data_IF_410006355410
#
_entry.id   IF_410006355410
#
_cell.length_a   1.000
_cell.length_b   1.000
_cell.length_c   1.000
_cell.angle_alpha   90.00
_cell.angle_beta   90.00
_cell.angle_gamma   90.00
#
_symmetry.space_group_name_H-M   'P 1'
#
loop_
_entity.id
_entity.type
_entity.pdbx_description
1 polymer ?
#
# COMPACT_ATOMS: atom_id res chain seq x y z
N UNK A 1 76.78 -41.31 -33.82
CA UNK A 1 76.36 -41.80 -31.98
C UNK A 1 75.64 -41.66 -30.99
N UNK A 2 74.49 -42.42 -31.08
CA UNK A 2 73.75 -42.77 -32.05
C UNK A 2 72.23 -43.03 -31.60
N UNK A 3 71.35 -43.15 -32.56
CA UNK A 3 70.13 -43.57 -32.68
C UNK A 3 69.82 -44.96 -31.36
N UNK A 4 68.52 -44.93 -30.82
CA UNK A 4 68.19 -46.09 -30.77
C UNK A 4 66.57 -45.99 -30.72
N UNK A 5 65.78 -46.44 -31.40
CA UNK A 5 64.00 -46.45 -31.35
C UNK A 5 64.00 -48.43 -31.13
N UNK A 6 63.09 -49.00 -31.28
CA UNK A 6 61.64 -48.50 -31.25
C UNK A 6 61.15 -49.35 -30.05
N UNK A 7 59.72 -50.14 -29.55
CA UNK A 7 58.16 -49.80 -30.64
C UNK A 7 57.26 -49.67 -28.82
N UNK A 8 56.25 -49.38 -29.67
CA UNK A 8 55.29 -49.92 -30.56
C UNK A 8 54.05 -48.95 -31.34
N UNK A 9 52.90 -49.60 -31.44
CA UNK A 9 51.51 -49.18 -32.00
C UNK A 9 50.64 -49.71 -31.54
N UNK A 10 49.08 -49.49 -31.38
CA UNK A 10 48.00 -49.55 -31.68
C UNK A 10 47.31 -48.17 -31.44
N UNK A 11 46.39 -48.55 -32.76
CA UNK A 11 45.52 -47.57 -32.69
C UNK A 11 43.69 -47.56 -32.30
N UNK A 12 43.26 -45.78 -32.30
CA UNK A 12 42.01 -45.32 -32.52
C UNK A 12 40.43 -46.42 -32.57
N UNK A 13 39.30 -45.55 -32.18
CA UNK A 13 38.82 -44.63 -32.74
C UNK A 13 38.53 -43.35 -32.36
N UNK A 14 38.04 -42.65 -33.19
CA UNK A 14 37.70 -41.31 -32.62
C UNK A 14 35.96 -41.63 -32.55
N UNK A 15 35.18 -40.46 -32.05
CA UNK A 15 33.72 -39.91 -32.75
C UNK A 15 33.77 -38.67 -31.23
N UNK A 16 32.65 -38.04 -32.06
CA UNK A 16 33.04 -36.44 -32.63
C UNK A 16 32.57 -35.56 -31.48
N UNK A 17 33.15 -34.09 -32.30
CA UNK A 17 33.27 -32.95 -31.47
C UNK A 17 31.52 -32.55 -31.45
N UNK A 18 30.87 -32.00 -30.61
CA UNK A 18 29.61 -31.09 -30.44
C UNK A 18 29.68 -29.64 -30.23
N UNK A 19 29.73 -28.82 -31.32
CA UNK A 19 29.55 -27.39 -30.96
C UNK A 19 28.93 -26.75 -29.96
N UNK A 20 28.46 -26.36 -29.33
CA UNK A 20 27.67 -25.26 -28.57
C UNK A 20 27.05 -24.55 -29.43
N UNK A 21 25.72 -25.26 -29.79
CA UNK A 21 24.87 -23.63 -30.39
C UNK A 21 24.75 -22.23 -29.83
N UNK A 22 25.07 -21.59 -30.31
CA UNK A 22 25.33 -19.96 -30.20
C UNK A 22 23.62 -19.99 -30.41
N UNK A 23 23.01 -19.75 -29.56
CA UNK A 23 21.43 -19.85 -29.64
C UNK A 23 21.13 -17.59 -29.90
N UNK A 24 20.78 -17.67 -30.95
CA UNK A 24 20.54 -15.86 -31.37
C UNK A 24 19.79 -14.97 -30.22
N UNK A 25 19.89 -14.03 -30.01
CA UNK A 25 19.36 -12.47 -29.41
C UNK A 25 17.69 -13.21 -29.99
N UNK A 26 16.47 -13.54 -29.02
CA UNK A 26 14.97 -13.25 -29.92
C UNK A 26 14.78 -12.32 -28.44
N UNK A 27 13.76 -11.20 -28.68
CA UNK A 27 13.38 -9.99 -28.35
C UNK A 27 12.44 -10.36 -27.63
N UNK A 28 12.41 -9.95 -25.99
CA UNK A 28 11.73 -10.57 -24.54
C UNK A 28 10.70 -9.95 -25.49
N UNK A 29 9.25 -10.30 -25.26
CA UNK A 29 7.67 -9.75 -25.77
C UNK A 29 7.47 -8.74 -24.48
N UNK A 30 6.79 -7.50 -24.83
CA UNK A 30 7.34 -6.46 -23.94
C UNK A 30 5.86 -6.32 -23.41
N UNK A 31 6.38 -6.65 -21.81
CA UNK A 31 5.28 -6.72 -21.06
C UNK A 31 4.38 -5.59 -20.52
N UNK A 32 3.25 -5.41 -21.31
CA UNK A 32 2.33 -4.29 -21.27
C UNK A 32 2.22 -3.76 -20.11
N UNK A 33 3.08 -2.72 -20.13
CA UNK A 33 2.18 -1.65 -18.91
C UNK A 33 1.44 -0.98 -19.10
N UNK A 34 0.40 -1.93 -17.81
CA UNK A 34 -0.62 -1.35 -17.23
C UNK A 34 0.02 -1.14 -15.83
N UNK A 35 0.14 0.55 -15.61
CA UNK A 35 0.23 1.10 -14.28
C UNK A 35 -0.70 -0.29 -13.19
N UNK A 36 0.19 -0.52 -12.01
CA UNK A 36 -0.61 -1.39 -11.29
C UNK A 36 -0.57 -0.25 -10.38
N UNK A 37 -1.83 -0.03 -10.05
CA UNK A 37 -2.59 0.89 -8.65
C UNK A 37 -2.02 -0.16 -7.17
N UNK A 38 -1.06 0.77 -6.85
CA UNK A 38 -0.75 0.63 -5.07
C UNK A 38 -2.34 -0.12 -4.66
N UNK A 39 -3.21 0.65 -4.86
CA UNK A 39 -4.59 0.46 -4.42
C UNK A 39 -5.03 -1.34 -4.55
N UNK A 40 -4.80 -1.82 -5.64
CA UNK A 40 -5.21 -3.12 -6.58
C UNK A 40 -3.95 -4.31 -5.75
N UNK A 41 -2.75 -3.72 -5.54
CA UNK A 41 -1.94 -4.78 -5.21
C UNK A 41 -1.58 -4.89 -3.11
N UNK A 42 -2.19 -3.84 -2.88
CA UNK A 42 -1.87 -3.66 -1.41
C UNK A 42 -3.51 -3.54 -0.62
N UNK A 43 -4.35 -4.17 -1.58
CA UNK A 43 -5.77 -5.17 -0.80
C UNK A 43 -5.82 -5.47 0.81
N UNK A 44 -5.07 -5.02 2.23
CA UNK A 44 -5.73 -6.37 3.23
C UNK A 44 -7.13 -7.04 3.00
N UNK A 45 -7.55 -7.87 2.20
CA UNK A 45 -8.61 -8.73 2.13
C UNK A 45 -8.43 -10.20 1.96
N UNK A 46 -9.22 -10.82 3.19
CA UNK A 46 -9.57 -11.98 3.64
C UNK A 46 -8.89 -13.52 3.48
N UNK A 47 -7.87 -13.72 2.73
CA UNK A 47 -7.43 -14.98 1.81
C UNK A 47 -6.11 -15.18 1.75
N UNK A 48 -5.42 -14.16 2.95
CA UNK A 48 -3.75 -14.68 3.54
C UNK A 48 -3.73 -14.37 4.96
N UNK A 49 -3.16 -14.90 5.84
CA UNK A 49 -3.03 -14.48 7.58
C UNK A 49 -2.82 -12.91 7.53
N UNK A 50 -3.66 -12.20 8.36
CA UNK A 50 -3.14 -10.81 8.61
C UNK A 50 -2.09 -10.35 8.50
N UNK A 51 -1.52 -9.70 7.60
CA UNK A 51 -0.42 -8.53 7.19
C UNK A 51 -0.31 -7.86 8.31
N UNK A 52 0.38 -7.81 8.97
CA UNK A 52 0.91 -6.75 10.28
C UNK A 52 1.38 -5.56 9.38
N UNK A 53 1.04 -4.48 9.95
CA UNK A 53 1.31 -3.03 9.81
C UNK A 53 2.59 -2.84 9.40
N UNK A 54 3.25 -3.62 9.95
CA UNK A 54 4.65 -3.55 9.77
C UNK A 54 5.02 -4.62 8.57
N UNK A 55 4.25 -5.60 7.95
CA UNK A 55 4.72 -6.15 6.42
C UNK A 55 4.28 -5.77 5.61
N UNK A 56 2.70 -4.68 5.86
CA UNK A 56 2.24 -3.58 4.95
C UNK A 56 3.32 -2.71 4.48
N UNK A 57 3.65 -1.82 6.13
CA UNK A 57 5.25 -1.17 5.32
C UNK A 57 6.33 -1.43 4.72
N UNK A 58 6.62 -2.33 4.64
CA UNK A 58 7.92 -3.09 4.30
C UNK A 58 7.57 -3.04 2.77
N UNK A 59 5.88 -3.82 2.48
CA UNK A 59 6.37 -4.27 1.03
C UNK A 59 5.90 -2.63 0.73
N UNK A 60 4.80 -2.18 0.97
CA UNK A 60 4.70 -0.22 0.12
C UNK A 60 6.00 0.09 0.29
N UNK A 61 6.93 0.49 1.27
CA UNK A 61 8.25 1.02 1.15
C UNK A 61 9.36 -0.06 -0.33
N UNK A 62 9.06 -1.04 -0.23
CA UNK A 62 9.98 -1.93 -1.21
C UNK A 62 8.90 -1.30 -2.85
N UNK A 63 8.05 -1.53 -3.01
CA UNK A 63 7.52 -0.78 -3.80
C UNK A 63 7.87 0.44 -4.38
N UNK A 64 7.67 1.41 -3.67
CA UNK A 64 8.14 2.24 -3.52
C UNK A 64 10.00 2.88 -3.91
N UNK A 65 10.45 2.11 -3.89
CA UNK A 65 11.81 1.55 -3.84
C UNK A 65 12.42 0.96 -4.99
N UNK A 66 11.30 0.35 -5.64
CA UNK A 66 11.61 0.03 -6.86
C UNK A 66 11.31 0.77 -8.56
N UNK A 67 10.62 1.64 -7.85
CA UNK A 67 10.53 2.65 -9.02
C UNK A 67 9.08 3.10 -9.13
N UNK A 68 8.33 2.59 -8.82
CA UNK A 68 7.20 3.01 -8.70
C UNK A 68 6.23 4.27 -7.76
N UNK A 69 7.16 5.23 -8.05
CA UNK A 69 7.49 6.75 -7.20
C UNK A 69 7.14 7.75 -8.29
N UNK A 70 6.60 9.19 -7.78
CA UNK A 70 6.79 10.39 -8.20
C UNK A 70 8.44 10.48 -8.95
N UNK A 71 9.00 10.36 -9.07
CA UNK A 71 10.43 10.22 -10.02
C UNK A 71 10.59 9.65 -10.54
N UNK A 72 9.72 8.05 -11.22
CA UNK A 72 9.92 7.10 -11.87
C UNK A 72 11.01 6.26 -12.22
N UNK A 73 12.08 6.47 -10.59
CA UNK A 73 13.34 5.76 -10.58
C UNK A 73 13.35 5.00 -9.11
N UNK A 74 13.92 3.90 -9.50
CA UNK A 74 14.60 2.88 -8.01
C UNK A 74 15.16 3.59 -7.13
N UNK A 75 15.15 3.77 -6.09
CA UNK A 75 15.76 4.45 -5.54
C UNK A 75 16.90 3.48 -4.57
N UNK A 76 18.03 3.94 -4.18
CA UNK A 76 19.31 3.06 -3.37
C UNK A 76 18.76 3.22 -2.27
N UNK A 77 19.08 2.11 -0.77
CA UNK A 77 19.48 2.40 0.48
C UNK A 77 19.73 3.31 0.89
N UNK A 78 20.98 4.24 0.04
CA UNK A 78 22.13 5.22 0.74
C UNK A 78 21.35 6.11 0.59
N UNK A 79 20.81 6.67 -0.48
CA UNK A 79 19.88 8.04 -1.09
C UNK A 79 19.00 8.05 -0.37
N UNK A 80 17.75 6.80 0.36
CA UNK A 80 17.00 7.10 1.06
C UNK A 80 17.07 7.38 2.35
N UNK A 81 18.28 6.86 3.08
CA UNK A 81 18.84 7.12 4.49
C UNK A 81 19.28 8.60 4.42
N UNK A 82 20.30 8.80 3.01
CA UNK A 82 20.71 10.30 3.41
C UNK A 82 19.57 11.27 3.31
N UNK A 83 18.35 10.98 2.71
CA UNK A 83 16.86 11.75 2.26
C UNK A 83 16.33 12.19 3.16
N UNK A 84 16.24 10.87 4.12
CA UNK A 84 15.08 10.44 5.13
C UNK A 84 16.21 11.12 6.64
N UNK A 85 17.04 11.12 6.76
CA UNK A 85 18.02 11.61 7.93
C UNK A 85 18.40 9.95 8.94
N UNK A 86 18.22 9.18 7.96
CA UNK A 86 18.65 7.68 9.13
C UNK A 86 19.28 6.75 8.74
N UNK A 87 19.91 6.11 9.31
CA UNK A 87 21.01 5.19 9.10
C UNK A 87 20.68 3.76 8.30
N UNK A 88 21.72 3.74 7.11
CA UNK A 88 21.41 2.47 6.34
C UNK A 88 21.24 1.23 6.69
N UNK A 89 21.71 0.48 8.03
CA UNK A 89 21.12 -0.23 8.40
C UNK A 89 19.80 -0.34 9.07
N UNK A 90 19.16 0.76 9.72
CA UNK A 90 17.79 1.01 9.81
C UNK A 90 16.94 0.96 8.37
N UNK A 91 17.16 1.39 7.75
CA UNK A 91 16.61 1.14 6.20
C UNK A 91 16.16 0.14 6.24
N UNK A 92 17.53 -0.59 5.92
CA UNK A 92 17.50 -2.44 5.96
C UNK A 92 16.57 -3.29 6.90
N UNK A 93 17.00 -2.97 8.06
CA UNK A 93 16.12 -3.60 9.18
C UNK A 93 14.80 -3.66 8.76
N UNK A 94 14.41 -2.57 8.29
CA UNK A 94 12.89 -2.42 7.88
C UNK A 94 12.47 -2.92 6.81
N UNK A 95 13.60 -3.30 5.41
CA UNK A 95 13.32 -3.87 4.47
C UNK A 95 13.13 -5.42 4.78
N UNK A 96 14.40 -5.93 5.42
CA UNK A 96 14.31 -6.99 6.06
C UNK A 96 14.97 -7.15 7.21
N UNK A 97 13.94 -7.26 8.31
CA UNK A 97 14.67 -7.71 9.91
C UNK A 97 15.04 -9.14 10.04
N UNK A 98 16.10 -8.89 10.69
CA UNK A 98 17.00 -10.15 11.02
C UNK A 98 16.52 -10.57 12.05
N UNK A 99 15.87 -11.89 12.35
CA UNK A 99 15.73 -12.33 14.03
C UNK A 99 14.53 -12.32 14.03
N UNK A 100 13.28 -12.18 12.94
CA UNK A 100 11.91 -12.56 13.56
C UNK A 100 11.56 -11.04 13.68
N UNK A 101 12.01 -10.23 14.79
CA UNK A 101 11.30 -9.28 15.67
C UNK A 101 11.24 -7.99 14.46
N UNK A 102 10.33 -7.64 14.10
CA UNK A 102 9.55 -6.77 13.03
C UNK A 102 10.38 -5.39 13.58
N UNK A 103 11.01 -4.38 13.15
CA UNK A 103 11.19 -3.07 13.42
C UNK A 103 10.55 -2.22 13.17
N UNK A 104 9.67 -1.28 13.85
CA UNK A 104 8.36 -0.50 13.67
C UNK A 104 9.42 1.08 13.57
N UNK A 105 8.98 1.43 12.64
CA UNK A 105 10.28 2.66 12.49
C UNK A 105 9.40 3.70 13.06
N UNK A 106 9.88 4.71 13.55
CA UNK A 106 9.62 6.11 14.37
C UNK A 106 8.90 6.93 13.63
N UNK A 107 7.29 7.36 13.96
CA UNK A 107 6.10 8.09 13.25
C UNK A 107 7.34 9.03 12.60
N UNK A 108 8.07 9.79 13.31
CA UNK A 108 9.35 10.99 12.34
C UNK A 108 9.39 10.14 11.09
N UNK A 109 10.15 9.03 11.13
CA UNK A 109 10.59 8.28 9.96
C UNK A 109 9.72 8.07 8.89
N UNK A 110 8.66 7.41 9.15
CA UNK A 110 7.57 7.37 9.07
C UNK A 110 7.13 8.33 7.56
N UNK A 111 6.72 9.68 8.50
CA UNK A 111 6.88 10.82 7.60
C UNK A 111 7.70 11.90 6.89
N UNK A 112 9.15 11.05 7.72
CA UNK A 112 10.17 11.62 6.25
C UNK A 112 10.35 11.03 4.53
N UNK A 113 9.83 9.51 5.28
CA UNK A 113 9.48 8.44 3.63
C UNK A 113 8.55 8.61 3.09
N UNK A 114 7.22 9.32 3.29
CA UNK A 114 6.44 9.90 2.90
C UNK A 114 6.64 10.90 2.26
N UNK A 115 7.49 12.12 2.82
CA UNK A 115 7.08 13.21 2.09
C UNK A 115 8.40 12.83 0.88
N UNK A 116 9.35 11.76 0.85
CA UNK A 116 10.83 11.65 -0.33
C UNK A 116 10.05 11.20 -1.29
N UNK A 117 8.96 10.40 -1.37
CA UNK A 117 8.65 9.96 -2.19
C UNK A 117 7.38 10.40 -2.82
N UNK A 118 6.61 11.30 -1.66
CA UNK A 118 5.38 12.09 -2.55
C UNK A 118 3.97 11.54 -2.07
N UNK A 119 4.02 10.53 -1.09
CA UNK A 119 3.10 9.48 -0.28
C UNK A 119 2.54 10.48 0.78
N UNK A 120 1.36 9.16 1.70
CA UNK A 120 1.09 9.73 2.59
C UNK A 120 1.80 8.61 3.71
N UNK A 121 1.53 9.23 5.19
CA UNK A 121 1.76 7.92 5.96
C UNK A 121 1.21 7.02 6.34
N UNK A 122 -0.68 7.69 6.12
CA UNK A 122 -1.23 6.23 6.04
C UNK A 122 -1.14 5.20 4.33
N UNK A 123 -0.59 5.45 3.90
CA UNK A 123 -0.42 4.76 2.90
C UNK A 123 0.89 3.86 3.27
N UNK A 124 1.63 4.16 3.55
CA UNK A 124 2.94 4.02 4.17
C UNK A 124 2.74 2.64 5.36
N UNK A 125 1.27 2.49 5.97
CA UNK A 125 1.14 1.59 7.00
C UNK A 125 -0.39 0.93 6.88
N UNK A 126 -1.28 1.32 5.41
CA UNK A 126 -2.04 0.59 5.58
C UNK A 126 -3.65 1.57 5.65
N UNK A 127 -3.93 2.75 6.02
CA UNK A 127 -4.15 3.43 6.91
C UNK A 127 -5.43 4.29 5.48
N UNK A 128 -4.48 3.87 4.23
CA UNK A 128 -5.07 4.74 3.35
C UNK A 128 -6.38 4.00 2.34
N UNK A 129 -6.70 2.75 2.97
CA UNK A 129 -8.10 2.24 3.02
C UNK A 129 -9.38 2.79 3.22
N UNK A 130 -10.30 3.54 2.39
CA UNK A 130 -11.71 3.94 2.96
C UNK A 130 -12.77 2.71 3.64
N UNK A 131 -12.03 1.24 2.92
CA UNK A 131 -13.24 0.28 3.22
C UNK A 131 -12.45 0.12 4.88
N UNK A 132 -11.40 0.29 5.43
CA UNK A 132 -11.69 0.07 6.58
C UNK A 132 -12.72 0.57 7.93
N UNK A 133 -13.36 -0.32 8.74
CA UNK A 133 -14.56 0.83 9.76
C UNK A 133 -13.85 1.81 10.05
N UNK A 134 -12.43 1.59 11.12
CA UNK A 134 -11.90 2.99 11.66
C UNK A 134 -11.76 3.75 10.71
N UNK A 135 -11.64 3.87 9.38
CA UNK A 135 -11.44 4.97 8.86
C UNK A 135 -12.74 5.45 7.82
N UNK A 136 -13.78 4.95 8.40
CA UNK A 136 -15.52 5.32 7.77
C UNK A 136 -15.56 5.90 8.74
N UNK A 137 -15.27 5.69 10.34
CA UNK A 137 -15.63 6.23 11.67
C UNK A 137 -14.96 7.36 12.00
N UNK A 138 -14.11 7.50 11.40
CA UNK A 138 -13.05 8.90 11.69
C UNK A 138 -13.60 10.35 10.60
N UNK A 139 -13.66 10.39 9.48
CA UNK A 139 -14.09 10.85 8.15
C UNK A 139 -15.56 11.02 9.45
N UNK A 140 -16.18 10.09 9.92
CA UNK A 140 -18.01 10.55 10.10
C UNK A 140 -17.80 11.22 11.37
N UNK A 141 -17.08 10.69 11.81
CA UNK A 141 -16.77 11.80 13.23
C UNK A 141 -16.15 13.36 13.02
N UNK A 142 -15.28 13.07 12.00
CA UNK A 142 -14.42 15.02 11.85
C UNK A 142 -15.87 15.74 10.97
N UNK A 143 -16.88 14.71 10.06
CA UNK A 143 -17.75 15.42 9.78
C UNK A 143 -19.24 16.29 10.66
N UNK A 144 -18.90 14.85 11.23
CA UNK A 144 -20.28 15.85 12.86
C UNK A 144 -20.00 16.30 13.21
N UNK A 145 -18.52 17.34 13.85
CA UNK A 145 -18.19 17.96 14.78
C UNK A 145 -17.38 18.90 13.92
N UNK A 146 -17.61 19.13 12.34
CA UNK A 146 -17.56 20.40 11.51
C UNK A 146 -18.61 20.78 11.27
N UNK A 147 -20.08 20.26 11.33
CA UNK A 147 -21.39 20.61 11.29
C UNK A 147 -21.38 21.61 12.82
N UNK A 148 -20.99 21.34 14.10
CA UNK A 148 -20.90 22.18 15.08
C UNK A 148 -22.07 21.29 16.43
N UNK A 149 -22.49 20.20 15.76
CA UNK A 149 -23.60 19.39 16.36
C UNK A 149 -23.24 18.92 18.07
N UNK A 150 -24.22 18.81 18.94
CA UNK A 150 -24.04 18.22 19.85
C UNK A 150 -23.60 16.61 20.63
N UNK A 151 -22.94 16.32 21.09
CA UNK A 151 -22.04 14.70 21.52
C UNK A 151 -23.26 14.06 21.27
N UNK A 152 -24.83 14.52 22.00
CA UNK A 152 -25.82 13.73 22.44
C UNK A 152 -26.63 13.35 21.05
N UNK A 153 -26.36 14.35 19.92
CA UNK A 153 -26.70 14.48 18.60
C UNK A 153 -25.61 13.54 17.47
N UNK A 154 -24.73 13.71 17.89
CA UNK A 154 -23.68 12.75 16.77
C UNK A 154 -23.68 10.95 17.28
N UNK A 155 -24.11 10.72 19.07
CA UNK A 155 -24.00 9.49 19.18
C UNK A 155 -25.56 9.11 18.55
N UNK A 156 -26.46 9.50 18.67
CA UNK A 156 -27.99 9.39 18.36
C UNK A 156 -27.82 9.23 16.74
N UNK A 157 -27.12 9.97 15.65
CA UNK A 157 -26.85 9.72 14.31
C UNK A 157 -26.66 8.55 14.22
N UNK A 158 -25.21 8.25 15.20
CA UNK A 158 -24.32 7.02 15.02
C UNK A 158 -24.80 5.53 15.14
N UNK A 159 -25.63 5.59 16.35
CA UNK A 159 -26.31 4.45 16.57
C UNK A 159 -27.69 4.52 15.29
N UNK A 160 -28.24 5.05 15.02
CA UNK A 160 -29.33 4.93 13.81
C UNK A 160 -28.53 4.62 12.71
N UNK A 161 -27.21 4.86 12.14
CA UNK A 161 -26.36 4.11 11.04
C UNK A 161 -26.08 3.03 10.99
N UNK A 162 -25.41 3.03 12.47
CA UNK A 162 -25.46 0.94 13.10
C UNK A 162 -26.43 0.23 12.95
N UNK A 163 -27.38 1.06 12.84
CA UNK A 163 -28.49 0.27 12.68
C UNK A 163 -29.52 0.07 11.18
N UNK A 164 -28.35 0.73 10.21
CA UNK A 164 -28.99 0.21 9.34
C UNK A 164 -27.94 -0.61 8.26
N UNK A 165 -27.02 -1.34 9.08
CA UNK A 165 -26.34 -2.54 8.68
C UNK A 165 -26.84 -3.69 9.05
N UNK A 166 -27.65 -3.59 10.08
CA UNK A 166 -28.88 -4.69 10.67
C UNK A 166 -29.34 -5.25 9.34
N UNK A 167 -29.71 -6.46 8.98
CA UNK A 167 -30.58 -6.60 7.39
C UNK A 167 -31.78 -6.72 8.05
N UNK A 168 -32.50 -6.65 9.39
CA UNK A 168 -33.88 -6.78 9.85
C UNK A 168 -34.16 -5.18 9.93
N UNK A 169 -33.21 -4.01 10.03
CA UNK A 169 -33.48 -2.85 10.75
C UNK A 169 -33.24 -1.66 9.78
N UNK A 170 -32.24 -2.14 8.42
CA UNK A 170 -31.49 -1.13 7.67
C UNK A 170 -32.70 -0.67 6.94
N UNK A 171 -33.68 -1.04 5.98
CA UNK A 171 -34.65 -0.47 5.36
C UNK A 171 -35.31 0.72 6.30
N UNK A 172 -35.93 0.47 7.05
CA UNK A 172 -36.57 1.13 8.18
C UNK A 172 -35.54 2.01 9.22
N UNK A 173 -34.18 1.98 9.60
CA UNK A 173 -33.24 2.89 9.65
C UNK A 173 -32.93 4.14 8.67
N UNK A 174 -32.54 3.59 7.03
CA UNK A 174 -32.30 4.17 5.91
C UNK A 174 -33.90 5.30 5.73
N UNK A 175 -34.92 4.97 5.72
CA UNK A 175 -36.18 5.61 5.95
C UNK A 175 -36.44 7.18 6.72
N UNK A 176 -35.96 6.49 8.21
CA UNK A 176 -35.78 7.30 9.53
C UNK A 176 -34.73 8.48 9.54
N UNK A 177 -33.28 7.44 8.56
CA UNK A 177 -32.39 9.00 8.48
C UNK A 177 -32.82 9.68 6.89
N UNK A 178 -33.51 9.62 6.09
CA UNK A 178 -34.27 10.58 4.79
C UNK A 178 -35.06 11.48 5.49
N UNK A 179 -35.60 10.89 6.52
CA UNK A 179 -36.79 11.51 7.15
C UNK A 179 -36.30 13.04 7.87
N UNK A 180 -35.22 12.45 8.95
CA UNK A 180 -34.53 13.24 9.94
C UNK A 180 -33.75 14.06 8.69
N UNK A 181 -33.54 14.08 7.32
CA UNK A 181 -32.43 14.70 6.53
C UNK A 181 -33.32 16.10 6.03
N UNK A 182 -34.46 15.63 5.56
CA UNK A 182 -35.50 16.32 5.38
C UNK A 182 -36.04 17.36 6.04
N UNK A 183 -36.17 16.62 7.42
CA UNK A 183 -36.96 18.04 8.66
C UNK A 183 -35.74 18.85 8.88
N UNK A 184 -34.56 18.34 8.86
CA UNK A 184 -33.32 19.37 9.25
C UNK A 184 -32.86 20.23 7.95
N UNK A 185 -32.82 19.96 6.46
CA UNK A 185 -33.40 20.69 5.58
C UNK A 185 -34.37 21.99 5.45
N UNK A 186 -35.70 21.10 5.94
CA UNK A 186 -36.88 22.40 6.19
C UNK A 186 -36.86 23.28 7.09
N UNK A 187 -35.95 22.83 8.21
CA UNK A 187 -36.25 23.60 9.81
C UNK A 187 -34.65 25.02 9.25
N UNK A 188 -33.90 24.26 8.19
CA UNK A 188 -32.61 25.34 7.85
C UNK A 188 -33.08 25.83 7.36
N UNK A 189 -34.08 25.96 6.08
CA UNK A 189 -34.70 27.08 4.93
C UNK A 189 -35.40 27.90 5.81
N UNK A 190 -36.31 27.57 7.24
CA UNK A 190 -37.15 28.13 7.59
C UNK A 190 -36.35 28.94 8.75
N UNK A 191 -34.70 28.34 9.53
CA UNK A 191 -33.83 29.46 9.69
C UNK A 191 -33.48 30.41 9.19
N UNK A 192 -32.58 30.21 7.79
CA UNK A 192 -32.27 31.23 6.99
C UNK A 192 -33.38 31.71 6.66
N UNK A 193 -34.86 32.39 6.72
CA UNK A 193 -35.42 32.93 6.29
C UNK A 193 -36.10 33.88 7.36
N UNK A 194 -36.01 33.31 8.58
CA UNK A 194 -35.85 33.93 9.98
C UNK A 194 -34.72 34.96 10.16
N UNK A 195 -33.44 34.70 9.60
CA UNK A 195 -32.20 35.98 9.44
C UNK A 195 -32.25 36.82 8.50
N UNK A 196 -33.01 36.63 7.08
CA UNK A 196 -33.30 37.18 6.17
C UNK A 196 -34.48 38.37 6.82
N UNK A 197 -33.95 39.35 7.91
CA UNK A 197 -34.50 40.74 8.41
C UNK A 197 -34.13 41.85 7.48
N UNK A 198 -35.29 42.35 7.02
CA UNK A 198 -35.71 43.43 5.59
C UNK A 198 -34.95 45.00 6.93
#
# INVERSE_FOLDING_TARGET
MDDNKPAAAREKPAKPAKAKPQKAKESAPKRRERPIDAKDVFVPGADSGEASMNDLFRMRLAYLMNGNNSQGKSVNIQELADAVGVSRPAIRKYLKPKGGAATTPSAATVCAIARYFGTTPDFLLGFDAPDTEAGRRALESDYYNALGLNQRTIDRLRSLREKRADERLGERAAALMAMLDRIICDFAEDAEALLDIK
#
